data_IF_511067115244
#
_entry.id   IF_511067115244
#
_cell.length_a   1.000
_cell.length_b   1.000
_cell.length_c   1.000
_cell.angle_alpha   90.00
_cell.angle_beta   90.00
_cell.angle_gamma   90.00
#
_symmetry.space_group_name_H-M   'P 1'
#
loop_
_entity.id
_entity.type
_entity.pdbx_description
1 polymer ?
#
# COMPACT_ATOMS: atom_id res chain seq x y z
N UNK A 1 2.00 27.97 -11.94
CA UNK A 1 1.18 27.80 -11.53
C UNK A 1 -0.09 27.22 -10.62
N UNK A 2 -0.90 27.59 -9.73
CA UNK A 2 -1.69 27.04 -8.77
C UNK A 2 -2.14 25.51 -9.38
N UNK A 3 -2.57 24.23 -9.18
CA UNK A 3 -2.78 23.27 -9.99
C UNK A 3 -4.85 23.63 -9.37
N UNK A 4 -5.72 23.73 -10.31
CA UNK A 4 -7.07 23.79 -10.21
C UNK A 4 -7.65 22.70 -9.51
N UNK A 5 -8.75 23.26 -8.76
CA UNK A 5 -9.40 22.26 -7.60
C UNK A 5 -10.03 20.89 -8.07
N UNK A 6 -10.14 21.10 -9.35
CA UNK A 6 -10.42 19.87 -9.73
C UNK A 6 -9.41 18.42 -9.86
N UNK A 7 -8.21 19.34 -10.26
CA UNK A 7 -6.97 18.24 -10.52
C UNK A 7 -6.45 17.78 -8.96
N UNK A 8 -6.58 18.60 -8.25
CA UNK A 8 -6.25 18.34 -6.67
C UNK A 8 -7.22 17.14 -6.50
N UNK A 9 -8.27 17.31 -6.70
CA UNK A 9 -9.30 16.04 -6.66
C UNK A 9 -9.30 14.81 -7.15
N UNK A 10 -9.04 14.86 -8.38
CA UNK A 10 -8.48 14.14 -8.91
C UNK A 10 -7.39 13.24 -8.50
N UNK A 11 -6.05 13.64 -8.41
CA UNK A 11 -5.21 13.23 -7.99
C UNK A 11 -5.01 12.47 -6.40
N UNK A 12 -6.20 13.26 -5.89
CA UNK A 12 -6.52 12.58 -4.19
C UNK A 12 -7.44 11.14 -4.92
N UNK A 13 -8.27 11.37 -5.89
CA UNK A 13 -9.13 10.38 -5.64
C UNK A 13 -8.33 9.17 -6.27
N UNK A 14 -7.58 9.06 -7.29
CA UNK A 14 -6.53 8.21 -7.77
C UNK A 14 -5.60 7.48 -6.64
N UNK A 15 -5.01 8.44 -5.44
CA UNK A 15 -4.38 7.80 -4.69
C UNK A 15 -4.70 6.71 -3.66
N UNK A 16 -6.31 7.85 -3.47
CA UNK A 16 -7.31 6.73 -2.27
C UNK A 16 -7.53 5.43 -3.13
N UNK A 17 -7.72 4.96 -4.27
CA UNK A 17 -8.47 3.77 -5.05
C UNK A 17 -7.03 3.10 -5.32
N UNK A 18 -6.03 3.36 -4.87
CA UNK A 18 -4.58 3.35 -4.97
C UNK A 18 -4.14 2.22 -4.12
N UNK A 19 -4.86 3.23 -2.46
CA UNK A 19 -4.63 2.91 -1.27
C UNK A 19 -5.34 1.64 -1.08
N UNK A 20 -6.39 1.58 -1.30
CA UNK A 20 -7.70 0.75 -1.33
C UNK A 20 -6.97 -0.80 -2.23
N UNK A 21 -6.51 -0.70 -3.41
CA UNK A 21 -5.92 -1.60 -4.20
C UNK A 21 -4.76 -2.44 -3.20
N UNK A 22 -4.61 -1.71 -2.32
CA UNK A 22 -3.34 -2.06 -1.56
C UNK A 22 -3.72 -3.56 -0.80
N UNK A 23 -4.89 -3.42 -0.49
CA UNK A 23 -5.56 -4.53 0.70
C UNK A 23 -5.30 -6.06 -0.11
N UNK A 24 -6.59 -5.90 -1.87
CA UNK A 24 -6.38 -7.26 -2.60
C UNK A 24 -5.08 -7.73 -3.28
N UNK A 25 -4.09 -6.35 -3.22
CA UNK A 25 -2.97 -7.09 -4.07
C UNK A 25 -1.50 -7.74 -2.32
N UNK A 26 -1.91 -7.41 -1.37
CA UNK A 26 -0.93 -7.75 -0.59
C UNK A 26 -1.24 -9.14 0.00
N UNK A 27 -2.97 -9.46 -0.15
CA UNK A 27 -3.83 -10.50 -0.17
C UNK A 27 -2.98 -11.99 -1.20
N UNK A 28 -2.68 -10.96 -2.57
CA UNK A 28 -2.03 -11.86 -3.65
C UNK A 28 -0.71 -12.09 -3.43
N UNK A 29 -0.06 -11.09 -3.15
CA UNK A 29 1.67 -11.23 -3.02
C UNK A 29 1.79 -12.14 -1.97
N UNK A 30 0.86 -12.29 -0.79
CA UNK A 30 1.31 -13.20 0.42
C UNK A 30 0.91 -14.49 0.03
N UNK A 31 0.64 -15.28 -1.17
CA UNK A 31 0.31 -16.13 -2.30
C UNK A 31 0.92 -16.79 -3.06
N UNK A 32 1.80 -15.52 -3.72
CA UNK A 32 2.28 -15.53 -4.96
C UNK A 32 3.83 -15.72 -5.00
N UNK A 33 4.35 -14.25 -3.63
CA UNK A 33 5.86 -13.87 -3.84
C UNK A 33 6.17 -13.94 -2.58
N UNK A 34 7.65 -14.84 -2.48
CA UNK A 34 8.37 -15.02 -1.47
C UNK A 34 9.16 -15.67 -1.42
N UNK A 35 10.56 -15.45 -0.75
CA UNK A 35 12.16 -16.28 -1.15
C UNK A 35 11.63 -17.74 -0.17
N UNK A 36 10.74 -17.68 0.69
CA UNK A 36 10.41 -19.09 1.20
C UNK A 36 9.16 -18.89 1.11
N UNK A 37 8.41 -19.98 0.53
CA UNK A 37 7.22 -20.40 0.25
C UNK A 37 6.75 -21.75 0.70
N UNK A 38 6.45 -21.89 2.08
CA UNK A 38 5.96 -23.50 2.19
C UNK A 38 4.45 -23.76 1.92
N UNK A 39 3.99 -24.88 2.22
CA UNK A 39 3.10 -25.40 1.82
C UNK A 39 1.83 -25.02 2.99
N UNK A 40 1.16 -24.77 2.63
CA UNK A 40 -0.13 -23.65 3.93
C UNK A 40 0.71 -22.95 4.96
N UNK A 41 1.91 -22.03 4.25
CA UNK A 41 1.81 -20.71 4.92
C UNK A 41 2.17 -19.42 3.46
N UNK A 42 2.20 -18.42 4.28
CA UNK A 42 2.11 -17.60 3.63
C UNK A 42 3.36 -16.92 3.06
N UNK A 43 3.82 -16.42 1.86
CA UNK A 43 5.25 -16.50 1.16
C UNK A 43 6.11 -15.32 2.02
N UNK A 44 7.26 -15.64 2.44
CA UNK A 44 8.25 -14.81 3.36
C UNK A 44 9.15 -14.52 2.61
N UNK A 45 9.38 -13.29 2.92
CA UNK A 45 10.70 -12.17 2.69
C UNK A 45 11.47 -11.87 3.94
N UNK A 46 12.87 -11.73 3.72
CA UNK A 46 13.99 -11.26 4.50
C UNK A 46 13.52 -10.69 4.80
N UNK A 47 13.52 -9.36 5.60
CA UNK A 47 13.71 -8.31 6.31
C UNK A 47 15.05 -7.67 7.08
N UNK A 48 15.65 -8.51 7.48
CA UNK A 48 16.63 -8.35 8.35
C UNK A 48 17.37 -9.72 8.48
N UNK A 49 18.69 -9.49 9.23
CA UNK A 49 19.50 -11.04 9.66
C UNK A 49 18.44 -11.59 10.74
N UNK A 50 18.11 -12.63 10.56
CA UNK A 50 17.07 -13.57 10.76
C UNK A 50 15.65 -12.90 11.49
N UNK A 51 15.04 -12.13 10.78
CA UNK A 51 14.25 -11.73 10.40
C UNK A 51 13.31 -12.16 9.52
N UNK A 52 12.10 -12.62 9.57
CA UNK A 52 11.48 -12.95 8.54
C UNK A 52 10.33 -12.48 8.26
N UNK A 53 9.56 -11.70 7.56
CA UNK A 53 8.30 -11.25 7.41
C UNK A 53 7.46 -11.18 6.02
N UNK A 54 6.03 -11.91 6.09
CA UNK A 54 4.95 -12.13 5.03
C UNK A 54 5.63 -11.15 3.99
N UNK A 55 5.33 -11.08 2.88
CA UNK A 55 5.19 -10.31 1.50
C UNK A 55 4.46 -9.48 1.35
N UNK A 56 3.25 -9.30 2.21
CA UNK A 56 1.68 -8.31 2.08
C UNK A 56 2.69 -6.96 3.12
N UNK A 57 4.13 -6.99 4.02
CA UNK A 57 4.92 -5.75 4.46
C UNK A 57 5.12 -4.88 3.16
N UNK A 58 5.11 -5.33 2.16
CA UNK A 58 5.47 -4.42 0.98
C UNK A 58 4.93 -3.81 0.77
N UNK A 59 3.34 -3.68 0.61
CA UNK A 59 2.35 -3.09 0.69
C UNK A 59 1.61 -2.19 1.49
N UNK A 60 2.11 -2.70 2.98
CA UNK A 60 1.88 -1.97 3.95
C UNK A 60 2.78 -0.62 3.65
N UNK A 61 3.88 -0.47 3.73
CA UNK A 61 4.50 0.57 2.98
C UNK A 61 4.99 1.42 2.52
N UNK A 62 3.60 0.83 1.20
CA UNK A 62 3.02 1.47 -0.27
C UNK A 62 1.54 1.87 0.79
N UNK A 63 1.12 1.64 1.01
CA UNK A 63 -0.03 1.82 1.70
C UNK A 63 0.27 3.42 2.66
N UNK A 64 0.79 2.69 3.58
CA UNK A 64 1.30 4.29 4.52
C UNK A 64 1.69 5.69 3.17
N UNK A 65 2.39 5.41 2.32
CA UNK A 65 2.67 6.37 1.84
C UNK A 65 1.88 7.15 0.84
N UNK A 66 0.71 6.39 -0.13
CA UNK A 66 -0.63 7.08 -0.65
C UNK A 66 -1.65 7.43 0.29
N UNK A 67 -1.71 6.61 1.63
CA UNK A 67 -2.58 7.65 2.77
C UNK A 67 -2.08 8.94 3.25
N UNK A 68 -0.52 9.15 3.48
CA UNK A 68 0.09 10.39 3.32
C UNK A 68 -0.27 11.39 2.19
N UNK A 69 -0.57 10.95 1.21
CA UNK A 69 -0.48 11.80 -0.09
C UNK A 69 -1.88 12.13 -0.63
N UNK A 70 -2.74 11.22 0.04
CA UNK A 70 -4.05 11.03 0.04
C UNK A 70 -4.70 12.77 1.14
N UNK A 71 -4.31 13.06 2.13
CA UNK A 71 -4.00 13.55 3.56
C UNK A 71 -3.42 15.09 2.66
N UNK A 72 -2.55 14.71 1.42
CA UNK A 72 -1.65 15.78 1.84
C UNK A 72 -3.19 17.02 0.01
N UNK A 73 -3.55 15.78 -0.17
CA UNK A 73 -4.48 16.03 -1.70
C UNK A 73 -5.76 16.52 -1.01
N UNK A 74 -6.47 15.71 -0.73
CA UNK A 74 -7.71 15.65 -0.28
C UNK A 74 -8.11 16.30 1.12
N UNK A 75 -7.35 16.69 1.88
CA UNK A 75 -7.32 17.14 3.33
C UNK A 75 -7.62 16.01 4.69
N UNK A 76 -7.40 16.67 5.42
CA UNK A 76 -7.84 15.66 6.73
C UNK A 76 -9.16 15.14 6.63
N UNK A 77 -10.21 15.75 6.60
CA UNK A 77 -11.57 15.32 6.21
C UNK A 77 -11.73 14.02 5.39
N UNK A 78 -10.42 13.13 5.04
CA UNK A 78 -10.58 11.72 4.59
C UNK A 78 -9.55 10.84 5.57
N UNK A 79 -9.42 11.46 6.70
CA UNK A 79 -8.53 10.84 7.35
C UNK A 79 -8.80 9.46 8.40
N UNK A 80 -10.18 9.28 8.26
CA UNK A 80 -10.69 8.47 9.24
C UNK A 80 -10.44 6.95 8.32
#
# INVERSE_FOLDING_TARGET
>A
MKPTNARRRMEGTVFFLGFAACVPLANWLINNVGTICAPYAPCLLPVAPGLMAPSGVLMVGVALILRDLVQRRLGLSWSV
#
